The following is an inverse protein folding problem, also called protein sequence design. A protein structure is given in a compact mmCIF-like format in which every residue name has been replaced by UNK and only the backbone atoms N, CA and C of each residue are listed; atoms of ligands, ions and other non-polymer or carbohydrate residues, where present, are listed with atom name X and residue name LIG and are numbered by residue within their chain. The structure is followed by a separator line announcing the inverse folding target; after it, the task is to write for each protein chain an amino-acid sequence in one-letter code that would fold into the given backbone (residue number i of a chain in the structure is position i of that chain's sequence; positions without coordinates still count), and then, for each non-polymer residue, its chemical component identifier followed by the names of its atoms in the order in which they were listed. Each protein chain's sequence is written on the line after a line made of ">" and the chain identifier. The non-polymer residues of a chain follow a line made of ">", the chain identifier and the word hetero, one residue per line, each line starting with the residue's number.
data_IF_824699465364
#
_entry.id   IF_824699465364
#
_cell.length_a   1.000
_cell.length_b   1.000
_cell.length_c   1.000
_cell.angle_alpha   90.00
_cell.angle_beta   90.00
_cell.angle_gamma   90.00
#
_symmetry.space_group_name_H-M   'P 1'
#
loop_
_entity.id
_entity.type
_entity.pdbx_description
1 polymer ?
#
# COMPACT_ATOMS: atom_id res chain seq x y z
N UNK A 1 17.70 6.93 23.51
CA UNK A 1 16.67 7.47 24.12
C UNK A 1 15.63 7.21 22.72
N UNK A 2 14.56 8.31 22.77
CA UNK A 2 13.26 7.72 21.48
C UNK A 2 13.61 8.09 20.46
N UNK A 3 14.75 9.16 20.17
CA UNK A 3 14.85 9.70 18.83
C UNK A 3 16.83 8.86 18.67
N UNK A 4 16.90 7.44 18.45
CA UNK A 4 18.05 7.32 18.19
C UNK A 4 18.97 7.67 17.30
N UNK A 5 18.47 8.21 16.01
CA UNK A 5 19.03 8.95 15.03
C UNK A 5 18.51 10.41 14.56
N UNK A 6 17.96 10.92 15.76
CA UNK A 6 17.73 11.81 15.48
C UNK A 6 16.30 12.48 14.78
N UNK A 7 15.74 13.71 14.75
CA UNK A 7 14.54 13.61 13.78
C UNK A 7 15.08 13.39 12.67
N UNK A 8 15.95 13.69 11.57
CA UNK A 8 16.22 12.70 10.67
C UNK A 8 16.04 11.63 10.17
N UNK A 9 16.22 10.58 11.56
CA UNK A 9 15.54 8.88 11.03
C UNK A 9 14.14 9.15 11.58
N UNK A 10 13.63 9.69 12.18
CA UNK A 10 12.28 10.05 12.44
C UNK A 10 11.62 10.34 10.68
N UNK A 11 11.73 11.37 10.58
CA UNK A 11 10.94 12.10 8.96
C UNK A 11 11.48 10.91 8.24
N UNK A 12 12.57 9.77 7.95
CA UNK A 12 13.03 8.79 7.15
C UNK A 12 12.02 7.84 7.07
N UNK A 13 11.87 7.44 8.29
CA UNK A 13 10.91 6.58 8.58
C UNK A 13 9.11 6.43 8.22
N UNK A 14 8.78 7.71 7.78
CA UNK A 14 7.35 8.04 7.70
C UNK A 14 7.25 7.66 6.23
N UNK A 15 7.96 7.60 5.35
CA UNK A 15 7.90 7.38 4.04
C UNK A 15 8.06 5.81 3.73
N UNK A 16 8.74 4.64 4.62
CA UNK A 16 8.93 3.50 4.78
C UNK A 16 7.48 3.03 5.58
N UNK A 17 6.56 3.89 7.00
CA UNK A 17 5.29 3.82 6.95
C UNK A 17 4.06 4.23 5.97
N UNK A 18 4.36 5.03 5.01
CA UNK A 18 3.29 4.96 4.04
C UNK A 18 3.42 4.21 3.11
N UNK A 19 4.51 3.38 2.42
CA UNK A 19 4.34 2.07 1.90
C UNK A 19 3.63 1.19 2.64
N UNK A 20 4.31 0.94 3.26
CA UNK A 20 3.28 0.00 4.78
C UNK A 20 1.72 -0.07 4.39
N UNK A 21 1.49 1.35 4.30
CA UNK A 21 -0.55 1.58 3.99
C UNK A 21 -0.46 1.18 3.05
N UNK A 22 0.09 0.95 1.59
CA UNK A 22 -0.05 0.92 0.46
C UNK A 22 -1.16 -0.82 0.20
N UNK A 23 -2.13 -0.36 -0.59
CA UNK A 23 -3.10 -0.90 -0.77
C UNK A 23 -4.43 -1.06 0.00
N UNK A 24 -4.45 0.21 1.05
CA UNK A 24 -5.91 0.67 1.13
C UNK A 24 -6.43 0.88 0.38
N UNK A 25 -6.17 1.71 -0.87
CA UNK A 25 -7.36 2.10 -1.98
C UNK A 25 -7.68 1.03 -2.64
N UNK A 26 -7.20 -0.55 -2.40
CA UNK A 26 -8.02 -1.56 -3.39
C UNK A 26 -9.58 -1.87 -2.68
N UNK A 27 -9.77 -0.99 -1.70
CA UNK A 27 -11.31 -0.64 -0.78
C UNK A 27 -11.68 -0.47 -1.66
N UNK A 28 -11.74 0.53 -2.66
CA UNK A 28 -12.52 1.49 -3.50
C UNK A 28 -12.58 0.09 -4.47
N UNK A 29 -11.63 0.16 -5.14
CA UNK A 29 -11.27 -0.79 -6.18
C UNK A 29 -12.69 -2.30 -6.06
N UNK A 30 -12.23 -2.97 -4.87
CA UNK A 30 -13.37 -3.86 -4.63
C UNK A 30 -14.63 -3.99 -3.83
N UNK A 31 -14.62 -2.60 -3.56
CA UNK A 31 -16.35 -2.18 -3.26
C UNK A 31 -17.29 -2.06 -4.26
N UNK A 32 -16.86 -1.73 -5.75
CA UNK A 32 -17.48 -2.05 -6.95
C UNK A 32 -18.17 -3.05 -7.13
N UNK A 33 -17.55 -4.21 -6.87
CA UNK A 33 -17.78 -5.89 -6.88
C UNK A 33 -18.89 -6.44 -5.57
N UNK A 34 -18.82 -5.23 -4.63
CA UNK A 34 -19.24 -5.63 -3.03
C UNK A 34 -20.70 -6.07 -3.47
N UNK A 35 -21.42 -7.10 -2.84
CA UNK A 35 -22.86 -7.59 -3.38
C UNK A 35 -23.71 -6.03 -2.39
N UNK A 36 -23.58 -5.64 -1.41
CA UNK A 36 -23.57 -4.47 -0.44
C UNK A 36 -22.51 -3.60 -0.70
N UNK A 37 -22.42 -2.49 -1.55
CA UNK A 37 -21.21 -1.61 -1.50
C UNK A 37 -21.86 -0.44 -0.42
N UNK A 38 -22.96 0.04 -0.33
CA UNK A 38 -22.94 1.16 0.80
C UNK A 38 -23.11 0.55 2.36
N UNK A 39 -22.58 -0.63 3.15
CA UNK A 39 -22.65 -1.07 4.12
C UNK A 39 -21.21 -1.61 4.06
N UNK A 40 -20.48 -2.29 2.60
CA UNK A 40 -19.68 -2.78 2.81
C UNK A 40 -18.05 -2.33 3.11
N UNK A 41 -18.16 -1.16 2.61
CA UNK A 41 -16.99 0.19 2.49
C UNK A 41 -17.28 1.03 3.25
N UNK A 42 -18.23 1.42 4.05
CA UNK A 42 -18.12 2.48 4.66
C UNK A 42 -17.74 1.29 6.57
N UNK A 43 -17.95 0.22 6.51
CA UNK A 43 -17.33 -0.84 7.41
C UNK A 43 -16.11 -1.42 7.40
N UNK A 44 -15.32 -1.13 5.73
CA UNK A 44 -13.97 -1.79 5.55
C UNK A 44 -13.63 -0.42 6.55
N UNK A 45 -13.65 0.50 5.85
CA UNK A 45 -12.77 1.91 5.76
C UNK A 45 -12.91 2.29 7.34
N UNK A 46 -13.93 2.62 8.04
CA UNK A 46 -13.72 2.31 9.84
C UNK A 46 -13.07 1.20 10.26
N UNK A 47 -12.97 -0.02 9.61
CA UNK A 47 -12.19 -0.65 10.09
C UNK A 47 -10.51 -0.94 10.34
N UNK A 48 -10.50 -0.12 8.86
CA UNK A 48 -8.21 -0.03 8.93
C UNK A 48 -8.28 0.40 9.66
N UNK A 49 -8.46 1.90 10.42
CA UNK A 49 -7.67 2.25 11.42
C UNK A 49 -7.64 1.23 12.67
N UNK A 50 -8.47 0.37 13.29
CA UNK A 50 -8.43 -0.20 14.30
C UNK A 50 -7.61 -1.36 14.13
N UNK A 51 -7.17 -2.23 12.38
CA UNK A 51 -6.69 -2.83 12.16
C UNK A 51 -5.41 -2.45 12.24
N UNK A 52 -4.77 -1.41 11.93
CA UNK A 52 -3.56 -1.18 11.97
C UNK A 52 -3.06 -0.25 13.01
N UNK A 53 -3.62 -0.09 14.48
CA UNK A 53 -3.86 0.29 15.86
C UNK A 53 -2.75 -1.60 16.38
N UNK A 54 -3.78 -2.38 16.04
CA UNK A 54 -3.31 -3.63 16.88
C UNK A 54 -2.49 -4.21 16.19
N UNK A 55 -2.25 -4.29 14.52
CA UNK A 55 -1.48 -5.36 13.97
C UNK A 55 -0.26 -4.76 13.62
N UNK A 56 0.04 -3.68 13.43
CA UNK A 56 1.24 -3.02 13.39
C UNK A 56 1.71 -2.14 14.20
N UNK A 57 1.35 -1.01 15.01
CA UNK A 57 1.81 -0.54 16.07
C UNK A 57 1.77 -1.78 17.39
N UNK A 58 0.60 -2.80 18.14
CA UNK A 58 1.31 -3.50 18.95
C UNK A 58 2.11 -4.77 18.71
N UNK A 59 1.84 -5.51 17.47
CA UNK A 59 3.10 -6.07 16.93
C UNK A 59 4.77 -5.33 16.91
N UNK A 60 4.94 -4.43 16.59
CA UNK A 60 6.22 -3.27 16.52
C UNK A 60 6.56 -3.41 18.02
N UNK A 61 5.59 -3.08 18.83
CA UNK A 61 6.04 -2.58 20.09
C UNK A 61 6.19 -4.23 20.58
N UNK A 62 5.48 -5.10 20.42
CA UNK A 62 5.94 -6.31 21.22
C UNK A 62 7.60 -6.63 20.45
N UNK A 63 7.73 -7.21 19.39
CA UNK A 63 8.89 -7.00 18.80
C UNK A 63 9.86 -6.38 19.15
N UNK A 64 9.91 -4.59 19.94
CA UNK A 64 10.86 -3.73 20.31
C UNK A 64 10.64 -3.96 22.02
N UNK A 65 9.90 -4.48 22.35
CA UNK A 65 10.23 -4.97 23.82
C UNK A 65 11.25 -6.38 24.05
N UNK A 66 10.58 -7.17 22.81
CA UNK A 66 11.67 -8.34 22.86
C UNK A 66 13.14 -8.33 22.37
N UNK A 67 13.05 -7.12 21.50
CA UNK A 67 14.72 -7.27 20.57
C UNK A 67 15.58 -5.58 20.57
N UNK A 68 16.50 -5.98 20.99
CA UNK A 68 16.86 -4.63 20.77
C UNK A 68 16.74 -3.90 19.10
N UNK A 69 16.24 -3.05 18.69
CA UNK A 69 16.11 -2.43 17.82
C UNK A 69 17.55 -2.79 16.95
N UNK A 70 18.41 -2.41 17.20
CA UNK A 70 19.93 -2.47 16.94
C UNK A 70 20.09 -4.06 16.14
N UNK A 71 19.44 -5.02 16.97
CA UNK A 71 19.64 -6.39 16.58
C UNK A 71 19.04 -7.03 15.23
N UNK A 72 18.05 -6.25 15.25
CA UNK A 72 17.54 -6.09 13.74
C UNK A 72 18.23 -5.41 12.50
N UNK A 73 18.74 -6.59 11.93
CA UNK A 73 19.80 -6.25 10.79
C UNK A 73 18.88 -6.69 9.37
N UNK A 74 17.81 -6.99 9.09
CA UNK A 74 17.30 -7.25 7.85
C UNK A 74 17.52 -8.51 6.85
N UNK A 75 17.94 -8.98 7.66
CA UNK A 75 18.72 -10.42 6.75
C UNK A 75 17.80 -11.64 7.23
N UNK A 76 17.29 -11.85 8.17
CA UNK A 76 15.57 -12.30 8.72
C UNK A 76 14.43 -11.33 8.92
N UNK A 77 13.63 -12.06 8.97
CA UNK A 77 12.31 -11.85 9.93
C UNK A 77 12.62 -11.55 11.41
N UNK A 78 12.33 -10.44 11.85
CA UNK A 78 12.46 -10.31 13.42
C UNK A 78 11.41 -11.27 13.75
N UNK A 79 10.07 -11.65 13.34
CA UNK A 79 9.36 -12.48 13.98
C UNK A 79 10.40 -13.95 14.25
N UNK A 80 10.40 -14.21 13.13
CA UNK A 80 11.59 -15.45 13.23
C UNK A 80 12.88 -15.31 14.33
N UNK A 81 13.21 -14.30 14.28
CA UNK A 81 14.80 -14.19 14.97
C UNK A 81 14.19 -14.24 16.65
N UNK A 82 12.65 -13.80 17.21
CA UNK A 82 12.49 -14.22 17.84
C UNK A 82 12.02 -15.66 18.78
N UNK A 83 11.47 -16.08 18.27
CA UNK A 83 11.40 -17.47 18.05
C UNK A 83 12.25 -18.23 18.41
N UNK A 84 13.36 -18.12 17.20
CA UNK A 84 14.54 -18.78 17.37
C UNK A 84 15.66 -18.42 18.49
N UNK A 85 15.78 -17.35 18.95
CA UNK A 85 15.59 -16.67 20.36
C UNK A 85 15.29 -17.82 21.76
N UNK A 86 13.92 -17.77 21.56
CA UNK A 86 13.25 -18.53 22.64
C UNK A 86 13.56 -19.77 22.14
N UNK A 87 14.30 -20.47 21.75
CA UNK A 87 14.34 -21.74 20.83
C UNK A 87 13.07 -22.68 20.94
N UNK A 88 12.05 -22.03 20.02
CA UNK A 88 11.35 -22.56 19.31
C UNK A 88 11.56 -22.75 18.13
N UNK A 89 12.47 -23.47 17.78
CA UNK A 89 13.02 -23.46 15.57
C UNK A 89 11.71 -24.09 15.16
N UNK A 90 10.97 -24.95 15.29
CA UNK A 90 9.41 -24.96 14.44
C UNK A 90 8.72 -23.93 14.41
N UNK A 91 9.05 -23.14 15.22
CA UNK A 91 8.07 -22.08 15.19
C UNK A 91 8.79 -20.65 14.04
N UNK A 92 9.97 -20.97 13.73
CA UNK A 92 10.30 -20.50 13.03
C UNK A 92 10.11 -20.24 11.14
N UNK A 93 10.63 -22.25 10.71
CA UNK A 93 9.18 -22.73 9.90
C UNK A 93 8.06 -22.49 9.81
N UNK A 94 7.23 -22.43 10.64
CA UNK A 94 5.97 -22.17 10.84
C UNK A 94 5.45 -20.61 10.13
N UNK A 95 6.04 -19.65 11.04
CA UNK A 95 6.28 -18.25 10.11
C UNK A 95 6.92 -17.72 9.09
N UNK A 96 7.95 -18.55 8.31
CA UNK A 96 8.24 -18.52 7.28
C UNK A 96 7.32 -18.90 6.07
N UNK A 97 6.13 -20.40 6.37
CA UNK A 97 4.86 -20.27 5.96
C UNK A 97 3.74 -19.22 6.02
N UNK A 98 4.05 -18.54 6.60
CA UNK A 98 2.88 -17.66 6.78
C UNK A 98 2.87 -16.82 6.11
N UNK A 99 4.80 -16.36 6.00
CA UNK A 99 5.20 -15.00 5.18
C UNK A 99 4.99 -15.33 4.49
N UNK A 100 5.38 -16.19 3.44
CA UNK A 100 4.94 -16.87 1.97
C UNK A 100 3.78 -17.22 2.01
N UNK A 101 2.63 -17.29 2.75
CA UNK A 101 1.34 -17.29 2.17
C UNK A 101 0.56 -15.72 2.11
N UNK A 102 1.23 -14.64 2.89
CA UNK A 102 1.08 -13.66 3.40
C UNK A 102 1.18 -12.83 2.03
N UNK A 103 2.37 -13.28 1.20
CA UNK A 103 3.53 -12.50 0.01
C UNK A 103 2.23 -13.19 -1.05
N UNK A 104 1.79 -14.09 -0.94
CA UNK A 104 1.21 -14.75 -2.35
C UNK A 104 -0.38 -14.11 -2.33
N UNK A 105 -0.91 -13.93 -1.10
CA UNK A 105 -2.30 -13.21 -0.82
C UNK A 105 -1.65 -11.72 -1.22
N UNK A 106 -0.76 -11.17 -1.24
CA UNK A 106 -0.95 -9.66 -1.17
C UNK A 106 -0.71 -9.68 -3.31
N UNK A 107 0.05 -10.54 -3.65
CA UNK A 107 0.25 -10.59 -4.73
C UNK A 107 -1.08 -10.99 -5.65
N UNK A 108 -1.57 -11.88 -5.32
CA UNK A 108 -2.99 -11.66 -5.28
C UNK A 108 -3.96 -10.77 -5.28
N UNK A 109 -4.02 -10.06 -4.33
CA UNK A 109 -4.25 -8.95 -4.08
C UNK A 109 -4.75 -7.47 -5.01
N UNK A 110 -3.16 -7.48 -5.06
CA UNK A 110 -2.56 -6.31 -6.27
C UNK A 110 -2.94 -7.14 -8.04
N UNK A 111 -2.79 -8.30 -8.25
CA UNK A 111 -3.02 -8.82 -9.70
C UNK A 111 -4.76 -8.00 -10.03
N UNK A 112 -5.71 -8.91 -8.99
CA UNK A 112 -6.67 -8.20 -8.94
C UNK A 112 -7.00 -6.49 -8.88
N UNK A 113 -6.60 -5.74 -8.20
CA UNK A 113 -6.99 -4.25 -8.05
C UNK A 113 -6.15 -3.75 -9.42
N UNK A 114 -5.31 -3.89 -9.51
CA UNK A 114 -4.26 -3.65 -10.72
C UNK A 114 -4.47 -4.24 -12.45
N UNK A 115 -5.24 -5.40 -12.44
CA UNK A 115 -6.44 -5.85 -13.36
C UNK A 115 -7.51 -5.04 -13.35
N UNK A 116 -8.75 -4.83 -12.80
CA UNK A 116 -9.90 -4.31 -12.80
C UNK A 116 -9.14 -2.85 -13.33
N UNK A 117 -7.95 -1.65 -12.52
CA UNK A 117 -7.89 -0.60 -13.40
C UNK A 117 -7.70 -0.84 -14.60
N UNK A 118 -6.51 -1.63 -14.87
CA UNK A 118 -6.24 -1.83 -16.27
C UNK A 118 -7.34 -2.08 -17.60
N UNK A 119 -7.98 -2.95 -16.89
CA UNK A 119 -9.39 -3.50 -17.61
C UNK A 119 -10.34 -2.00 -17.72
N UNK A 120 -10.65 -1.42 -16.98
CA UNK A 120 -11.49 -0.21 -16.82
C UNK A 120 -10.62 1.06 -17.87
N UNK A 121 -9.44 1.37 -17.68
CA UNK A 121 -8.58 2.29 -18.57
C UNK A 121 -8.73 1.83 -19.90
N UNK A 122 -8.65 0.24 -20.62
CA UNK A 122 -8.75 -0.10 -21.64
C UNK A 122 -9.75 0.21 -22.67
N UNK A 123 -10.98 -0.10 -21.17
CA UNK A 123 -12.38 0.06 -22.17
C UNK A 123 -12.87 1.84 -22.54
N UNK A 124 -12.31 2.97 -21.76
CA UNK A 124 -11.89 3.78 -22.20
C UNK A 124 -11.16 4.14 -22.95
N UNK A 125 -10.40 3.56 -24.00
CA UNK A 125 -9.55 3.35 -24.69
C UNK A 125 -8.06 4.42 -24.12
N UNK A 126 -7.92 4.52 -22.94
CA UNK A 126 -6.63 5.17 -22.12
C UNK A 126 -5.89 3.68 -22.44
N UNK A 127 -5.79 2.71 -22.38
CA UNK A 127 -4.75 1.57 -22.58
C UNK A 127 -5.39 0.64 -23.50
N UNK A 128 -4.40 -0.35 -23.97
CA UNK A 128 -4.39 -1.13 -25.39
C UNK A 128 -6.05 -2.17 -25.50
N UNK A 129 -6.64 -1.84 -26.22
CA UNK A 129 -7.51 -2.75 -26.48
C UNK A 129 -7.99 -3.93 -25.87
N UNK A 130 -6.50 -4.68 -26.51
CA UNK A 130 -6.96 -6.50 -25.94
C UNK A 130 -6.70 -6.24 -24.08
N UNK A 131 -6.16 -5.28 -23.49
CA UNK A 131 -6.97 -5.42 -21.81
C UNK A 131 -7.75 -5.16 -21.33
N UNK A 132 -8.69 -4.61 -22.57
CA UNK A 132 -10.49 -4.93 -22.05
C UNK A 132 -10.77 -6.71 -22.29
N UNK A 133 -10.51 -6.69 -22.99
CA UNK A 133 -10.89 -8.55 -22.82
C UNK A 133 -10.64 -9.45 -22.07
N UNK A 134 -12.04 -9.94 -21.89
CA UNK A 134 -12.17 -11.02 -20.39
C UNK A 134 -12.56 -12.25 -20.89
N UNK A 135 -12.10 -12.79 -20.25
CA UNK A 135 -12.48 -14.80 -20.65
C UNK A 135 -13.15 -15.45 -19.14
N UNK A 136 -14.58 -15.31 -19.08
CA UNK A 136 -15.03 -15.52 -18.05
C UNK A 136 -15.07 -14.69 -17.03
N UNK A 137 -14.89 -13.33 -16.85
CA UNK A 137 -15.00 -12.15 -15.99
C UNK A 137 -13.37 -12.13 -15.21
N UNK A 138 -12.31 -12.96 -16.26
CA UNK A 138 -10.74 -12.56 -15.85
C UNK A 138 -10.48 -11.98 -16.76
N UNK A 139 -9.14 -10.85 -16.50
CA UNK A 139 -8.96 -9.79 -18.09
C UNK A 139 -7.65 -11.14 -17.94
N UNK A 140 -7.85 -11.99 -18.62
CA UNK A 140 -6.71 -12.59 -18.81
C UNK A 140 -4.99 -12.22 -19.22
N UNK A 141 -5.35 -11.22 -20.48
CA UNK A 141 -3.88 -10.77 -21.10
C UNK A 141 -3.69 -9.26 -20.27
N UNK A 142 -4.31 -8.65 -19.39
CA UNK A 142 -4.28 -7.84 -17.84
C UNK A 142 -3.66 -8.78 -16.76
N UNK A 143 -3.47 -9.91 -16.75
CA UNK A 143 -2.74 -10.76 -15.81
C UNK A 143 -1.73 -11.58 -16.02
N UNK A 144 -1.94 -11.58 -17.49
CA UNK A 144 -0.69 -11.97 -18.00
C UNK A 144 0.18 -11.07 -18.25
N UNK A 145 0.26 -10.13 -18.35
CA UNK A 145 1.13 -8.76 -18.68
C UNK A 145 1.85 -8.43 -17.72
N UNK A 146 0.88 -8.12 -16.33
CA UNK A 146 1.17 -8.18 -14.76
C UNK A 146 2.31 -9.49 -14.55
N UNK A 147 1.78 -10.67 -14.66
CA UNK A 147 2.70 -11.98 -14.36
C UNK A 147 4.13 -11.74 -15.10
N UNK A 148 4.17 -11.06 -16.12
CA UNK A 148 5.42 -10.84 -17.01
C UNK A 148 6.05 -9.71 -16.48
N UNK A 149 5.60 -8.86 -15.90
CA UNK A 149 6.22 -7.49 -15.16
C UNK A 149 7.14 -8.47 -14.33
N UNK A 150 6.05 -8.95 -12.89
CA UNK A 150 6.60 -10.07 -11.51
C UNK A 150 7.86 -10.52 -12.03
N UNK A 151 8.13 -11.38 -13.15
CA UNK A 151 8.59 -12.57 -13.23
C UNK A 151 10.18 -11.45 -13.81
N UNK A 152 9.97 -10.16 -14.22
CA UNK A 152 10.91 -9.79 -14.83
C UNK A 152 11.66 -9.23 -13.76
N UNK A 153 11.06 -8.54 -12.52
CA UNK A 153 11.36 -8.12 -11.06
C UNK A 153 12.19 -8.87 -10.49
N UNK A 154 11.53 -10.34 -10.40
CA UNK A 154 12.73 -11.73 -9.67
C UNK A 154 14.12 -11.56 -10.33
N UNK A 155 13.63 -11.68 -11.77
CA UNK A 155 14.75 -11.79 -12.78
C UNK A 155 15.80 -11.00 -12.18
N UNK A 156 15.65 -9.52 -12.22
CA UNK A 156 16.48 -8.18 -11.94
C UNK A 156 16.68 -8.12 -10.75
N UNK A 157 15.94 -8.40 -9.54
CA UNK A 157 15.95 -8.83 -8.49
C UNK A 157 17.45 -9.70 -7.84
N UNK A 158 17.90 -11.00 -8.87
CA UNK A 158 18.50 -12.01 -8.75
C UNK A 158 19.61 -11.64 -9.34
N UNK A 159 19.69 -10.68 -10.56
CA UNK A 159 20.72 -10.58 -11.11
C UNK A 159 21.55 -9.04 -10.57
N UNK A 160 20.77 -8.07 -9.89
CA UNK A 160 21.55 -6.99 -9.60
C UNK A 160 21.30 -6.95 -8.29
N UNK A 161 22.31 -6.61 -7.42
CA UNK A 161 22.26 -5.82 -5.87
C UNK A 161 21.61 -4.71 -6.02
N UNK A 162 20.64 -4.28 -4.82
CA UNK A 162 19.82 -3.38 -4.48
C UNK A 162 18.42 -2.93 -5.28
N UNK A 163 18.38 -4.06 -6.26
CA UNK A 163 17.13 -3.61 -7.28
C UNK A 163 16.10 -3.48 -6.35
N UNK A 164 16.02 -4.46 -5.17
CA UNK A 164 14.92 -4.46 -4.62
C UNK A 164 14.66 -2.74 -3.77
N UNK A 165 15.32 -2.25 -3.42
CA UNK A 165 15.25 -0.40 -2.50
C UNK A 165 14.97 0.15 -3.76
N UNK A 166 15.21 -0.08 -5.50
CA UNK A 166 14.86 0.92 -6.09
C UNK A 166 13.85 0.15 -6.75
N UNK A 167 12.73 -0.33 -6.76
CA UNK A 167 11.60 -0.77 -7.05
C UNK A 167 10.59 -0.77 -5.88
N UNK A 168 11.07 -0.86 -4.16
CA UNK A 168 10.14 -0.45 -3.54
C UNK A 168 10.72 1.39 -3.25
N UNK A 169 11.56 2.33 -3.81
CA UNK A 169 11.16 3.28 -3.66
C UNK A 169 10.51 4.08 -5.19
N UNK A 170 10.16 3.25 -6.10
CA UNK A 170 9.39 3.56 -7.26
C UNK A 170 8.04 3.18 -6.88
N UNK A 171 7.93 1.81 -6.43
CA UNK A 171 6.76 1.65 -5.58
C UNK A 171 5.80 2.68 -4.62
N UNK A 172 6.58 3.21 -3.55
CA UNK A 172 6.64 4.00 -2.79
C UNK A 172 5.82 5.39 -3.64
N UNK A 173 6.48 5.93 -3.90
CA UNK A 173 6.24 7.25 -4.91
C UNK A 173 5.05 6.95 -5.85
N UNK A 174 4.81 6.00 -6.82
CA UNK A 174 3.99 5.37 -7.50
C UNK A 174 2.11 5.48 -6.27
N UNK A 175 2.52 4.77 -5.03
CA UNK A 175 1.07 5.32 -4.32
C UNK A 175 0.96 6.27 -3.97
N UNK A 176 1.90 6.82 -3.20
CA UNK A 176 1.74 8.23 -3.07
C UNK A 176 1.14 9.24 -3.79
N UNK A 177 1.77 9.10 -5.46
CA UNK A 177 1.35 9.64 -5.78
C UNK A 177 -0.57 9.33 -6.59
N UNK A 178 -0.63 8.07 -6.56
CA UNK A 178 -1.54 7.82 -6.77
C UNK A 178 -2.96 8.39 -5.38
N UNK A 179 -2.36 8.47 -4.55
CA UNK A 179 -3.10 8.89 -3.26
C UNK A 179 -3.09 10.36 -3.53
N UNK A 180 -2.37 11.14 -4.05
CA UNK A 180 -3.00 12.22 -4.20
C UNK A 180 -3.49 12.80 -5.28
N UNK A 181 -3.95 12.25 -6.49
CA UNK A 181 -4.49 11.77 -7.45
C UNK A 181 -6.10 11.67 -6.76
N UNK A 182 -6.09 10.58 -6.16
CA UNK A 182 -7.67 10.05 -5.62
C UNK A 182 -8.15 11.59 -4.74
N UNK A 183 -7.49 12.03 -4.25
CA UNK A 183 -7.47 13.45 -3.22
C UNK A 183 -8.09 14.32 -3.99
N UNK A 184 -7.16 14.98 -5.33
CA UNK A 184 -7.80 15.72 -6.02
C UNK A 184 -8.71 15.57 -6.93
N UNK A 185 -9.18 14.26 -7.35
CA UNK A 185 -10.07 13.53 -7.54
C UNK A 185 -11.59 14.08 -6.68
N UNK A 186 -11.65 13.46 -5.93
CA UNK A 186 -12.67 13.59 -4.70
C UNK A 186 -12.62 15.35 -4.72
N UNK A 187 -11.74 16.18 -4.30
CA UNK A 187 -12.13 17.35 -4.36
C UNK A 187 -12.56 18.22 -6.23
N UNK A 188 -12.42 17.55 -6.93
CA UNK A 188 -12.94 18.12 -8.08
C UNK A 188 -14.52 17.31 -8.00
N UNK A 189 -14.92 16.60 -7.59
CA UNK A 189 -15.83 15.85 -7.53
C UNK A 189 -17.19 16.63 -6.69
N UNK A 190 -16.62 17.01 -5.73
CA UNK A 190 -17.18 17.83 -4.59
C UNK A 190 -17.70 19.16 -4.93
N UNK A 191 -16.87 19.57 -5.76
CA UNK A 191 -16.96 21.08 -6.74
C UNK A 191 -17.81 20.89 -7.64
N UNK A 192 -18.36 19.65 -7.87
CA UNK A 192 -19.65 19.70 -9.54
C UNK A 192 -20.49 19.43 -8.35
N UNK A 193 -20.89 18.92 -7.50
CA UNK A 193 -21.47 18.67 -6.94
C UNK A 193 -22.80 19.54 -5.95
N UNK A 194 -24.28 19.76 -6.90
CA UNK A 194 -25.01 20.63 -6.22
C UNK A 194 -25.01 20.34 -4.47
N UNK A 195 -25.97 21.09 -3.95
CA UNK A 195 -26.05 21.36 -2.24
C UNK A 195 -27.13 19.78 -1.79
N UNK A 196 -27.65 19.90 -3.18
CA UNK A 196 -29.11 18.44 -2.53
C UNK A 196 -28.14 17.01 -3.07
N UNK A 197 -27.24 17.09 -3.55
CA UNK A 197 -26.24 16.23 -3.88
C UNK A 197 -25.07 15.46 -2.71
N UNK A 198 -24.69 17.01 -2.47
CA UNK A 198 -24.27 16.56 -1.22
C UNK A 198 -24.86 16.48 0.21
N UNK A 199 -25.98 16.53 0.57
CA UNK A 199 -26.89 16.32 1.67
C UNK A 199 -27.10 14.42 1.64
N UNK A 200 -27.36 13.95 0.53
CA UNK A 200 -27.69 13.02 0.25
C UNK A 200 -26.06 11.49 -0.04
N UNK A 201 -25.02 12.59 0.70
CA UNK A 201 -24.17 11.77 0.88
C UNK A 201 -24.10 10.71 2.37
N UNK A 202 -23.91 9.30 1.83
CA UNK A 202 -24.41 8.02 2.48
C UNK A 202 -22.85 8.03 3.69
N UNK A 203 -21.93 8.43 2.95
CA UNK A 203 -20.53 8.31 4.04
C UNK A 203 -20.01 9.83 3.21
N UNK A 204 -19.92 10.65 4.14
CA UNK A 204 -19.27 12.09 4.00
C UNK A 204 -18.02 11.84 4.38
N UNK A 205 -16.96 12.67 3.95
CA UNK A 205 -15.49 12.71 4.40
C UNK A 205 -15.60 13.47 5.66
N UNK A 206 -15.24 12.97 6.32
CA UNK A 206 -14.87 13.76 7.89
C UNK A 206 -13.98 15.02 7.59
N UNK A 207 -14.67 15.90 8.45
CA UNK A 207 -13.57 17.33 8.46
C UNK A 207 -13.59 18.30 7.43
N UNK A 208 -14.51 17.70 6.38
CA UNK A 208 -14.70 18.07 4.64
C UNK A 208 -14.94 20.28 5.26
N UNK A 209 -13.79 20.82 4.52
CA UNK A 209 -12.79 20.72 3.69
C UNK A 209 -11.26 20.84 4.33
N UNK A 210 -11.77 20.71 5.35
CA UNK A 210 -10.44 21.06 5.90
C UNK A 210 -9.31 19.73 5.94
N UNK A 211 -9.98 18.44 6.29
CA UNK A 211 -9.12 16.95 6.41
C UNK A 211 -9.00 16.93 5.03
N UNK A 212 -9.22 17.15 4.08
CA UNK A 212 -8.99 16.91 2.60
C UNK A 212 -7.98 18.03 2.36
N UNK A 213 -7.44 19.01 2.64
CA UNK A 213 -6.69 19.80 2.26
C UNK A 213 -5.27 19.69 3.28
N UNK A 214 -5.61 19.01 4.14
CA UNK A 214 -4.40 18.87 5.26
C UNK A 214 -3.84 17.35 4.71
N UNK A 215 -4.38 16.62 4.10
CA UNK A 215 -3.75 15.26 3.70
C UNK A 215 -3.18 15.38 2.17
N UNK A 216 -4.00 16.75 1.54
CA UNK A 216 -3.32 17.03 0.41
C UNK A 216 -1.94 17.59 0.69
N UNK A 217 -1.75 18.44 1.97
CA UNK A 217 -0.67 19.48 2.37
C UNK A 217 0.25 18.43 2.37
N UNK A 218 -0.39 16.84 3.33
CA UNK A 218 0.81 15.92 4.26
C UNK A 218 1.14 15.42 2.77
N UNK A 219 0.56 14.66 2.19
CA UNK A 219 1.42 13.92 0.59
C UNK A 219 2.50 14.76 -0.03
N UNK A 220 2.24 16.26 -0.49
CA UNK A 220 3.22 17.33 -0.72
C UNK A 220 3.78 17.29 0.03
N UNK A 221 4.09 17.00 1.18
CA UNK A 221 5.13 17.29 2.06
C UNK A 221 5.90 16.23 2.25
N UNK A 222 5.55 14.62 1.78
CA UNK A 222 5.75 13.57 1.76
C UNK A 222 6.97 13.51 0.62
N UNK A 223 6.41 14.12 -0.93
CA UNK A 223 7.11 14.74 -1.83
C UNK A 223 8.63 15.44 -1.66
N UNK A 224 7.77 16.46 -0.81
CA UNK A 224 9.76 17.37 -0.33
C UNK A 224 10.44 16.56 0.33
N UNK A 225 10.10 15.57 0.91
CA UNK A 225 11.15 14.39 2.46
C UNK A 225 11.54 13.30 1.08
N UNK A 226 10.81 12.81 0.54
CA UNK A 226 11.87 12.38 -0.99
C UNK A 226 12.56 13.00 -2.03
N UNK A 227 12.29 13.99 -2.19
CA UNK A 227 13.19 15.17 -2.96
C UNK A 227 14.43 15.08 -1.81
N UNK A 228 14.42 15.47 -1.03
CA UNK A 228 15.49 15.68 0.14
C UNK A 228 16.55 14.34 0.50
N UNK A 229 15.65 13.10 1.09
CA UNK A 229 16.24 12.19 0.96
C UNK A 229 17.21 11.34 -0.25
N UNK A 230 18.79 11.16 -0.33
CA UNK A 230 19.21 10.39 -1.21
C UNK A 230 18.61 8.89 -2.21
N UNK A 231 18.61 8.19 -0.98
CA UNK A 231 17.62 6.89 -1.50
C UNK A 231 16.66 6.60 -1.75
N UNK A 232 15.39 8.03 -2.03
CA UNK A 232 14.37 8.08 -2.74
C UNK A 232 14.30 9.14 -3.83
N UNK A 233 15.55 9.82 -4.17
CA UNK A 233 15.52 10.59 -5.23
C UNK A 233 15.25 10.61 -6.38
N UNK A 234 16.19 8.73 -6.69
CA UNK A 234 16.07 8.03 -7.86
C UNK A 234 14.36 7.65 -8.00
N UNK A 235 13.02 7.65 -7.00
CA UNK A 235 11.91 7.41 -7.83
C UNK A 235 11.38 9.11 -8.13
N UNK A 236 11.58 9.86 -8.38
CA UNK A 236 11.45 11.36 -8.18
C UNK A 236 11.70 11.75 -10.28
#
# INVERSE_FOLDING_TARGET
>A
GFFPNGVQGMIASFILVLFAFGGTEIIGVAGAEAEDPKRSIPQAVNTVPLRILLFYVLAISIILMLNPWRSITGEESPFVQIFSTLGVNWAAGLLNFVVITAALSAINADLFGTGRVLTGLAKEGLAPRKMAQTVRDVPVMTVASLLVVLVLGVVLNAAFPNVFETIAALATFATVFVWLMILFAQVAMRKQMTPEEEARLEFPVPFWPYGQWFAIAFILCTFGIMAWLPDFRLAL
#
